data_IF_903168483386
#
_entry.id   IF_903168483386
#
_cell.length_a   1.000
_cell.length_b   1.000
_cell.length_c   1.000
_cell.angle_alpha   90.00
_cell.angle_beta   90.00
_cell.angle_gamma   90.00
#
_symmetry.space_group_name_H-M   'P 1'
#
loop_
_entity.id
_entity.type
_entity.pdbx_description
1 polymer ?
#
# COMPACT_ATOMS: atom_id res chain seq x y z
N UNK A 1 -32.30 -33.99 -4.75
CA UNK A 1 -31.60 -33.74 -6.16
C UNK A 1 -30.38 -33.17 -6.23
N UNK A 2 -29.60 -32.80 -6.78
CA UNK A 2 -28.17 -32.19 -6.76
C UNK A 2 -27.07 -32.43 -5.72
N UNK A 3 -26.37 -33.57 -5.77
CA UNK A 3 -24.93 -33.41 -6.76
C UNK A 3 -23.98 -31.79 -6.92
N UNK A 4 -22.90 -32.26 -5.12
CA UNK A 4 -21.75 -32.73 -5.61
C UNK A 4 -20.71 -31.55 -6.25
N UNK A 5 -19.76 -31.57 -6.59
CA UNK A 5 -18.83 -33.07 -5.48
C UNK A 5 -17.76 -31.83 -5.23
N UNK A 6 -16.66 -32.41 -3.72
CA UNK A 6 -15.50 -31.59 -3.34
C UNK A 6 -14.41 -32.85 -3.65
N UNK A 7 -13.25 -32.31 -4.68
CA UNK A 7 -11.90 -33.19 -4.55
C UNK A 7 -11.46 -32.58 -3.08
N UNK A 8 -10.14 -32.94 -2.45
CA UNK A 8 -9.37 -34.30 -2.83
C UNK A 8 -7.93 -34.37 -3.18
N UNK A 9 -6.93 -34.00 -1.76
CA UNK A 9 -5.56 -34.20 -1.64
C UNK A 9 -4.58 -34.43 -2.52
N UNK A 10 -3.59 -34.24 -2.42
CA UNK A 10 -2.77 -34.30 -3.16
C UNK A 10 -1.15 -34.82 -2.88
N UNK A 11 -0.95 -35.50 -2.89
CA UNK A 11 0.48 -36.23 -2.55
C UNK A 11 1.46 -36.76 -3.24
N UNK A 12 2.43 -35.54 -3.01
CA UNK A 12 3.95 -36.32 -3.82
C UNK A 12 4.20 -35.85 -5.19
N UNK A 13 4.45 -35.06 -5.51
CA UNK A 13 5.72 -34.91 -6.91
C UNK A 13 7.41 -34.43 -6.20
N UNK A 14 7.95 -34.61 -6.63
CA UNK A 14 9.60 -34.49 -6.67
C UNK A 14 9.90 -33.41 -7.18
N UNK A 15 11.05 -32.15 -6.74
CA UNK A 15 11.50 -30.93 -7.07
C UNK A 15 12.70 -31.57 -8.39
N UNK A 16 12.15 -31.66 -9.14
CA UNK A 16 13.12 -32.35 -10.77
C UNK A 16 13.91 -31.17 -11.16
N UNK A 17 15.21 -30.41 -10.78
CA UNK A 17 15.29 -29.60 -11.00
C UNK A 17 16.29 -29.46 -12.69
N UNK A 18 15.12 -28.39 -13.19
CA UNK A 18 15.14 -28.84 -14.86
C UNK A 18 16.05 -27.31 -14.99
N UNK A 19 17.31 -27.89 -15.58
CA UNK A 19 18.30 -26.79 -16.13
C UNK A 19 18.06 -26.72 -17.27
N UNK A 20 18.27 -25.67 -18.07
CA UNK A 20 17.58 -25.57 -19.68
C UNK A 20 18.83 -24.46 -20.32
N UNK A 21 19.98 -24.41 -20.98
CA UNK A 21 20.62 -23.70 -21.60
C UNK A 21 20.09 -23.77 -22.72
N UNK A 22 19.32 -22.71 -23.22
CA UNK A 22 18.99 -21.79 -24.79
C UNK A 22 21.07 -21.11 -24.84
N UNK A 23 21.46 -21.59 -26.31
CA UNK A 23 22.56 -21.58 -26.90
C UNK A 23 22.57 -20.50 -26.73
N UNK A 24 23.19 -19.17 -26.57
CA UNK A 24 22.96 -17.66 -26.22
C UNK A 24 24.68 -17.50 -27.67
N UNK A 25 24.06 -17.04 -28.51
CA UNK A 25 25.32 -16.94 -29.67
C UNK A 25 25.54 -15.07 -29.73
N UNK A 26 27.29 -14.99 -29.65
CA UNK A 26 27.80 -14.08 -29.32
C UNK A 26 27.14 -12.80 -30.33
N UNK A 27 27.27 -11.56 -29.82
CA UNK A 27 26.94 -10.70 -30.81
C UNK A 27 28.13 -10.18 -31.76
N UNK A 28 27.86 -10.57 -33.30
CA UNK A 28 29.14 -10.60 -34.34
C UNK A 28 28.72 -8.83 -34.55
N UNK A 29 29.84 -7.84 -34.01
CA UNK A 29 30.22 -6.09 -33.82
C UNK A 29 30.85 -6.86 -35.19
N UNK A 30 29.97 -6.52 -36.39
CA UNK A 30 30.30 -6.12 -38.25
C UNK A 30 31.02 -4.40 -37.80
N UNK A 31 32.68 -4.10 -38.20
CA UNK A 31 32.75 -2.85 -38.86
C UNK A 31 32.99 -2.85 -39.90
N UNK A 32 31.98 -1.72 -40.22
CA UNK A 32 32.04 -0.90 -41.27
C UNK A 32 33.12 -1.66 -43.02
N UNK A 33 31.90 -2.27 -43.97
CA UNK A 33 31.47 -1.78 -44.70
C UNK A 33 32.57 -1.01 -46.08
N UNK A 34 32.62 -1.98 -46.91
CA UNK A 34 33.01 -1.77 -48.12
C UNK A 34 34.10 -2.45 -49.06
N UNK A 35 32.91 -3.70 -50.03
CA UNK A 35 31.92 -3.83 -50.23
C UNK A 35 31.23 -4.71 -51.31
N UNK A 36 30.05 -4.85 -51.62
CA UNK A 36 29.42 -5.52 -52.66
C UNK A 36 29.76 -7.19 -52.86
N UNK A 37 28.65 -7.68 -53.55
CA UNK A 37 29.06 -9.57 -54.34
C UNK A 37 29.30 -10.20 -53.22
N UNK A 38 28.32 -11.61 -52.46
CA UNK A 38 27.76 -11.50 -53.10
C UNK A 38 28.17 -13.50 -53.77
N UNK A 39 28.31 -13.97 -53.05
CA UNK A 39 28.44 -16.34 -53.28
C UNK A 39 28.89 -16.50 -54.25
N UNK A 40 29.04 -17.87 -54.55
CA UNK A 40 29.14 -18.85 -53.56
C UNK A 40 30.27 -19.71 -53.59
N UNK A 41 30.55 -20.51 -52.88
CA UNK A 41 31.04 -22.27 -53.18
C UNK A 41 31.83 -22.60 -54.01
N UNK A 42 33.29 -22.62 -53.84
CA UNK A 42 34.19 -23.84 -54.18
C UNK A 42 35.05 -23.94 -53.10
N UNK A 43 35.20 -25.54 -52.95
CA UNK A 43 35.92 -26.05 -51.58
C UNK A 43 37.40 -25.81 -51.65
N UNK A 44 37.38 -24.77 -50.82
CA UNK A 44 39.16 -24.23 -50.68
C UNK A 44 40.04 -25.51 -50.42
N UNK A 45 41.07 -26.55 -50.63
CA UNK A 45 41.50 -27.41 -50.42
C UNK A 45 41.85 -26.97 -48.57
N UNK A 46 41.64 -27.85 -48.01
CA UNK A 46 42.03 -28.32 -46.23
C UNK A 46 43.51 -27.78 -46.31
N UNK A 47 44.07 -26.87 -45.81
CA UNK A 47 45.19 -26.13 -46.01
C UNK A 47 45.93 -26.86 -44.57
N UNK A 48 47.17 -27.73 -44.61
CA UNK A 48 47.53 -28.64 -43.73
C UNK A 48 47.84 -27.63 -42.62
N UNK A 49 47.39 -28.56 -41.87
CA UNK A 49 47.23 -27.65 -40.24
C UNK A 49 48.79 -27.78 -39.48
N UNK A 50 49.54 -28.69 -40.47
CA UNK A 50 50.96 -28.92 -39.95
C UNK A 50 52.00 -27.30 -40.58
N UNK A 51 51.15 -27.36 -41.31
CA UNK A 51 52.33 -26.38 -42.34
C UNK A 51 51.91 -25.02 -41.94
N UNK A 52 50.47 -24.50 -41.32
CA UNK A 52 49.93 -23.19 -41.27
C UNK A 52 50.57 -21.99 -39.85
N UNK A 53 51.25 -21.42 -40.66
CA UNK A 53 52.10 -20.42 -40.19
C UNK A 53 51.18 -19.59 -38.66
N UNK A 54 50.37 -19.17 -38.87
CA UNK A 54 48.99 -18.87 -37.63
C UNK A 54 48.95 -20.06 -36.72
N UNK A 55 49.23 -21.26 -36.66
CA UNK A 55 49.02 -22.59 -35.56
C UNK A 55 50.45 -22.58 -34.40
N UNK A 56 50.66 -21.64 -33.75
CA UNK A 56 51.44 -21.93 -32.91
C UNK A 56 51.77 -22.92 -31.81
N UNK A 57 52.75 -23.95 -32.90
CA UNK A 57 52.87 -25.36 -32.20
C UNK A 57 53.83 -25.31 -30.68
N UNK A 58 53.49 -25.25 -29.26
CA UNK A 58 54.09 -24.92 -28.20
C UNK A 58 53.29 -24.57 -27.11
N UNK A 59 53.76 -24.33 -25.92
CA UNK A 59 53.27 -23.98 -24.68
C UNK A 59 53.13 -22.50 -24.82
N UNK A 60 51.85 -22.04 -24.74
CA UNK A 60 51.60 -20.25 -25.25
C UNK A 60 51.50 -19.53 -24.22
N UNK A 61 52.16 -19.83 -22.81
CA UNK A 61 52.42 -18.94 -21.75
C UNK A 61 53.61 -17.95 -21.76
N UNK A 62 54.67 -18.56 -22.42
CA UNK A 62 56.12 -17.47 -22.96
C UNK A 62 56.08 -16.37 -23.92
N UNK A 63 54.86 -15.83 -24.05
CA UNK A 63 54.59 -15.10 -25.67
C UNK A 63 54.26 -13.61 -25.14
N UNK A 64 54.41 -13.39 -23.63
CA UNK A 64 54.26 -11.85 -23.72
C UNK A 64 55.45 -10.80 -23.36
N UNK A 65 56.39 -10.52 -23.70
CA UNK A 65 57.19 -9.64 -23.78
C UNK A 65 57.64 -8.81 -24.97
N UNK A 66 56.76 -7.54 -24.98
CA UNK A 66 57.68 -6.98 -26.21
C UNK A 66 59.04 -6.35 -26.28
N UNK A 67 59.86 -6.63 -27.13
CA UNK A 67 61.22 -5.68 -26.58
C UNK A 67 61.16 -4.24 -26.73
N UNK A 68 61.42 -3.50 -25.62
CA UNK A 68 61.75 -1.99 -25.52
C UNK A 68 62.36 -1.82 -27.02
N UNK A 69 61.84 -0.78 -27.37
CA UNK A 69 62.64 -0.26 -29.07
C UNK A 69 63.92 0.64 -28.58
N UNK A 70 64.76 -0.03 -27.90
CA UNK A 70 65.88 0.77 -27.40
C UNK A 70 67.65 -0.04 -26.93
N UNK A 71 67.46 -1.69 -27.68
CA UNK A 71 68.64 -2.43 -27.05
C UNK A 71 70.27 -2.22 -27.41
N UNK A 72 70.96 -1.83 -26.67
CA UNK A 72 72.37 -1.59 -27.20
C UNK A 72 72.82 -3.02 -27.87
N UNK A 73 74.31 -2.44 -28.59
CA UNK A 73 74.94 -3.68 -29.46
C UNK A 73 75.11 -4.68 -28.53
N UNK A 74 75.35 -4.38 -27.44
CA UNK A 74 76.17 -4.88 -26.09
C UNK A 74 75.28 -6.19 -25.75
N UNK A 75 73.72 -5.96 -25.73
CA UNK A 75 72.92 -7.06 -25.38
C UNK A 75 73.25 -8.81 -26.31
N UNK A 76 73.32 -8.26 -27.66
CA UNK A 76 73.31 -8.90 -28.86
C UNK A 76 74.55 -9.15 -28.69
N UNK A 77 75.60 -9.19 -28.34
CA UNK A 77 76.73 -9.64 -27.60
C UNK A 77 76.49 -10.94 -27.21
N UNK A 78 75.92 -10.58 -25.37
CA UNK A 78 75.64 -11.30 -24.32
C UNK A 78 74.90 -12.21 -25.08
N UNK A 79 73.57 -12.12 -26.06
CA UNK A 79 72.40 -13.40 -25.69
C UNK A 79 73.90 -14.01 -27.20
N UNK A 80 74.55 -13.38 -27.91
CA UNK A 80 75.44 -14.57 -28.44
C UNK A 80 76.36 -15.47 -27.83
N UNK A 81 76.70 -14.75 -26.54
CA UNK A 81 77.67 -15.44 -25.68
C UNK A 81 76.69 -16.28 -24.93
N UNK A 82 75.55 -16.73 -24.27
CA UNK A 82 74.73 -17.12 -23.67
C UNK A 82 74.39 -18.38 -24.47
N UNK A 83 73.88 -18.30 -25.89
CA UNK A 83 73.71 -18.98 -26.87
C UNK A 83 74.69 -20.20 -27.44
N UNK A 84 75.92 -19.62 -27.00
CA UNK A 84 77.05 -20.25 -27.61
C UNK A 84 77.61 -21.41 -25.98
N UNK A 85 76.82 -20.98 -25.07
CA UNK A 85 77.50 -21.64 -23.57
C UNK A 85 76.29 -23.00 -23.59
N UNK A 86 75.02 -22.61 -23.98
CA UNK A 86 73.53 -23.49 -24.26
C UNK A 86 74.10 -24.57 -25.10
N UNK A 87 74.56 -23.97 -26.43
CA UNK A 87 75.24 -24.71 -27.13
C UNK A 87 76.27 -25.75 -26.90
N UNK A 88 77.55 -25.31 -26.31
CA UNK A 88 78.33 -26.42 -25.43
C UNK A 88 77.68 -27.12 -24.64
N UNK A 89 76.65 -26.96 -23.33
CA UNK A 89 76.14 -27.28 -22.62
C UNK A 89 75.59 -28.49 -23.29
N UNK A 90 74.74 -28.52 -24.27
CA UNK A 90 73.88 -29.07 -25.17
C UNK A 90 74.89 -30.07 -25.85
N UNK A 91 75.95 -30.06 -26.46
CA UNK A 91 76.92 -30.83 -26.92
C UNK A 91 77.55 -31.72 -25.62
N UNK A 92 77.90 -31.03 -24.55
CA UNK A 92 78.38 -32.12 -23.22
C UNK A 92 77.23 -33.17 -22.88
N UNK A 93 75.94 -32.86 -22.81
CA UNK A 93 74.63 -33.58 -22.62
C UNK A 93 74.45 -34.95 -23.21
N UNK A 94 74.78 -34.28 -25.38
CA UNK A 94 75.29 -35.30 -26.18
C UNK A 94 76.12 -36.17 -26.02
N UNK A 95 76.92 -35.91 -25.87
CA UNK A 95 77.97 -36.59 -25.20
C UNK A 95 78.22 -38.18 -24.07
N UNK A 96 77.57 -37.18 -23.07
CA UNK A 96 77.06 -38.01 -21.64
C UNK A 96 75.66 -39.11 -22.66
N UNK A 97 75.10 -39.11 -23.68
CA UNK A 97 74.13 -39.78 -24.35
C UNK A 97 74.70 -40.53 -25.11
N UNK A 98 76.17 -40.41 -25.47
CA UNK A 98 76.25 -41.43 -25.75
C UNK A 98 76.40 -43.05 -25.39
N UNK A 99 76.63 -43.85 -25.91
CA UNK A 99 76.52 -45.23 -25.08
C UNK A 99 78.48 -45.30 -25.32
N UNK A 100 78.82 -45.00 -24.24
CA UNK A 100 80.54 -45.24 -24.04
C UNK A 100 80.82 -46.28 -24.32
N UNK A 101 81.57 -46.77 -25.49
CA UNK A 101 82.33 -47.84 -25.76
C UNK A 101 83.54 -47.92 -24.54
N UNK A 102 83.75 -49.24 -24.09
CA UNK A 102 84.61 -49.31 -22.60
C UNK A 102 85.78 -49.01 -22.96
N UNK A 103 86.65 -48.46 -21.67
CA UNK A 103 88.06 -48.42 -22.20
C UNK A 103 89.43 -48.66 -22.80
N UNK A 104 90.66 -48.82 -23.52
CA UNK A 104 90.72 -50.17 -23.93
C UNK A 104 91.58 -50.28 -22.75
N UNK A 105 92.11 -51.69 -22.69
CA UNK A 105 92.75 -52.87 -22.19
C UNK A 105 93.92 -51.94 -22.01
N UNK A 106 94.91 -52.16 -20.83
CA UNK A 106 96.35 -51.50 -20.62
C UNK A 106 97.07 -52.20 -21.61
N UNK A 107 97.82 -51.75 -22.56
CA UNK A 107 98.91 -52.22 -23.60
C UNK A 107 98.07 -52.40 -24.91
N UNK A 108 97.09 -52.32 -24.98
CA UNK A 108 96.05 -51.98 -26.44
C UNK A 108 95.30 -51.04 -27.05
N UNK A 109 95.58 -50.42 -27.99
CA UNK A 109 94.80 -49.83 -28.81
C UNK A 109 93.21 -50.07 -29.58
N UNK A 110 92.22 -49.21 -29.21
CA UNK A 110 91.13 -49.01 -30.68
C UNK A 110 91.63 -49.18 -31.58
N UNK A 111 91.09 -50.19 -32.75
CA UNK A 111 91.11 -49.76 -34.21
C UNK A 111 90.20 -49.65 -35.03
N UNK A 112 89.26 -48.67 -35.37
CA UNK A 112 87.89 -48.57 -36.27
C UNK A 112 87.93 -49.93 -36.76
N UNK A 113 86.85 -50.88 -37.13
CA UNK A 113 86.89 -51.91 -37.74
C UNK A 113 85.39 -51.09 -38.54
N UNK A 114 85.26 -51.56 -39.45
CA UNK A 114 84.51 -51.59 -40.44
C UNK A 114 83.10 -52.21 -40.46
N UNK A 115 81.94 -51.94 -39.09
CA UNK A 115 80.67 -52.66 -39.21
C UNK A 115 79.53 -52.04 -39.95
N UNK A 116 80.30 -51.58 -40.95
CA UNK A 116 79.00 -50.70 -42.09
C UNK A 116 78.87 -51.96 -43.25
N UNK A 117 77.80 -52.22 -43.56
CA UNK A 117 77.71 -53.65 -44.68
C UNK A 117 77.96 -52.95 -45.84
N UNK A 118 79.40 -53.41 -46.12
CA UNK A 118 80.40 -53.56 -46.98
C UNK A 118 79.90 -55.25 -48.08
N UNK A 119 79.24 -54.71 -49.15
CA UNK A 119 79.25 -56.04 -50.31
C UNK A 119 80.65 -55.97 -50.99
N UNK A 120 81.08 -57.13 -51.39
CA UNK A 120 81.73 -57.64 -52.68
C UNK A 120 81.39 -58.36 -53.23
N UNK A 121 80.96 -57.94 -54.91
CA UNK A 121 80.69 -58.21 -55.40
C UNK A 121 81.81 -59.72 -56.12
N UNK A 122 81.44 -60.87 -56.23
CA UNK A 122 82.36 -62.16 -55.99
C UNK A 122 82.19 -62.70 -57.65
N UNK A 123 82.97 -61.40 -58.37
CA UNK A 123 82.82 -61.94 -60.04
C UNK A 123 83.69 -63.27 -60.79
N UNK A 124 83.48 -64.03 -59.79
CA UNK A 124 84.50 -65.14 -60.06
C UNK A 124 83.45 -66.38 -60.71
N UNK A 125 83.47 -67.17 -61.60
CA UNK A 125 82.62 -68.06 -62.14
C UNK A 125 82.70 -69.61 -61.48
N UNK A 126 82.21 -70.40 -60.94
CA UNK A 126 82.57 -71.48 -61.21
C UNK A 126 82.50 -72.50 -62.08
N UNK A 127 83.24 -73.05 -62.69
CA UNK A 127 83.34 -74.21 -63.54
C UNK A 127 82.47 -75.20 -62.94
N UNK A 128 81.59 -75.17 -64.17
CA UNK A 128 80.33 -76.30 -63.98
C UNK A 128 80.72 -77.56 -64.73
N UNK A 129 80.89 -78.57 -64.35
CA UNK A 129 81.12 -79.82 -65.00
C UNK A 129 80.61 -81.17 -64.95
N UNK A 130 79.75 -81.22 -66.33
CA UNK A 130 78.98 -82.11 -66.23
C UNK A 130 79.30 -83.59 -66.50
N UNK A 131 78.60 -84.55 -65.29
CA UNK A 131 79.00 -85.80 -65.23
C UNK A 131 77.86 -86.72 -65.33
N UNK A 132 77.78 -87.25 -66.56
CA UNK A 132 76.59 -87.85 -67.21
C UNK A 132 76.89 -89.57 -66.59
N UNK A 133 76.15 -90.07 -65.56
CA UNK A 133 75.74 -90.95 -65.13
C UNK A 133 74.80 -91.80 -65.58
N UNK A 134 74.88 -92.96 -65.82
CA UNK A 134 74.38 -94.19 -66.33
C UNK A 134 73.23 -94.74 -65.30
N UNK A 135 72.17 -94.33 -65.12
CA UNK A 135 70.95 -94.48 -64.08
C UNK A 135 70.53 -96.10 -64.90
N UNK A 136 70.51 -96.94 -63.80
CA UNK A 136 69.97 -98.59 -63.86
C UNK A 136 68.43 -98.07 -63.33
N UNK A 137 67.40 -99.36 -64.11
CA UNK A 137 66.09 -99.19 -63.16
C UNK A 137 66.20 -99.29 -61.79
N UNK A 138 65.09 -98.33 -61.22
CA UNK A 138 64.74 -98.17 -59.94
C UNK A 138 63.89 -99.42 -59.51
N UNK A 139 63.86 -100.15 -58.64
CA UNK A 139 62.88 -101.21 -57.67
C UNK A 139 62.07 -100.26 -56.64
N UNK A 140 61.57 -100.25 -56.68
CA UNK A 140 60.47 -99.06 -55.05
C UNK A 140 61.62 -99.71 -53.87
N UNK A 141 61.88 -98.98 -53.32
CA UNK A 141 62.56 -99.24 -51.76
C UNK A 141 60.85 -98.75 -50.77
N UNK A 142 60.81 -100.36 -50.02
CA UNK A 142 60.02 -100.01 -48.93
C UNK A 142 60.06 -98.21 -48.05
N UNK A 143 59.31 -97.74 -47.58
CA UNK A 143 59.20 -96.71 -46.85
C UNK A 143 59.42 -96.79 -45.85
N UNK A 144 61.07 -96.22 -45.77
CA UNK A 144 62.07 -96.17 -44.22
C UNK A 144 60.91 -95.27 -42.89
N UNK A 145 61.28 -96.47 -41.89
CA UNK A 145 60.29 -96.33 -41.34
C UNK A 145 60.91 -94.58 -40.22
N UNK A 146 59.81 -93.67 -39.82
CA UNK A 146 60.01 -92.22 -39.25
C UNK A 146 61.06 -92.53 -37.94
N UNK A 147 61.96 -92.38 -37.99
CA UNK A 147 62.57 -91.56 -36.72
C UNK A 147 62.50 -90.87 -35.60
N UNK A 148 61.69 -90.90 -34.44
CA UNK A 148 60.91 -89.51 -33.57
C UNK A 148 62.83 -90.04 -32.60
N UNK A 149 63.21 -88.57 -32.58
CA UNK A 149 64.42 -88.44 -31.65
C UNK A 149 64.08 -88.22 -30.46
N UNK A 150 64.47 -88.99 -29.48
CA UNK A 150 64.56 -88.87 -28.17
C UNK A 150 64.36 -87.69 -27.54
N UNK A 151 63.12 -87.05 -26.81
CA UNK A 151 63.67 -85.38 -25.72
C UNK A 151 65.04 -85.63 -25.45
N UNK A 152 65.95 -84.39 -25.43
CA UNK A 152 66.97 -84.29 -24.77
C UNK A 152 67.11 -83.17 -24.29
N UNK A 153 66.55 -82.75 -23.25
CA UNK A 153 66.40 -82.47 -22.42
C UNK A 153 65.87 -81.96 -20.81
N UNK A 154 66.18 -81.45 -19.48
CA UNK A 154 65.24 -81.33 -18.37
C UNK A 154 63.97 -80.55 -19.00
N UNK A 155 63.03 -81.11 -18.71
CA UNK A 155 61.34 -80.18 -18.93
C UNK A 155 61.82 -79.68 -17.44
N UNK A 156 62.02 -78.42 -17.03
CA UNK A 156 61.22 -77.60 -15.73
C UNK A 156 60.35 -76.57 -15.94
N UNK A 157 59.36 -76.91 -14.51
CA UNK A 157 58.18 -76.24 -14.49
C UNK A 157 58.49 -75.40 -13.51
N UNK A 158 58.68 -73.62 -13.55
CA UNK A 158 58.24 -72.56 -12.64
C UNK A 158 57.09 -72.13 -12.53
N UNK A 159 56.66 -72.34 -11.23
CA UNK A 159 55.07 -72.12 -11.31
C UNK A 159 55.38 -70.96 -9.72
N UNK A 160 54.57 -69.90 -9.73
CA UNK A 160 54.81 -68.74 -8.66
C UNK A 160 53.48 -69.27 -7.76
N UNK A 161 53.79 -68.98 -6.81
CA UNK A 161 52.54 -69.62 -5.46
C UNK A 161 51.83 -68.14 -5.18
N UNK A 162 50.57 -68.43 -4.75
CA UNK A 162 49.62 -67.18 -3.81
C UNK A 162 50.55 -66.72 -2.56
N UNK A 163 50.21 -65.45 -3.10
CA UNK A 163 51.35 -64.83 -2.29
C UNK A 163 52.94 -64.31 -1.93
N UNK A 164 53.72 -65.31 -3.12
CA UNK A 164 54.90 -65.15 -3.09
C UNK A 164 55.48 -64.02 -3.94
N UNK A 165 54.75 -62.64 -4.47
CA UNK A 165 54.85 -61.46 -5.11
C UNK A 165 54.31 -60.92 -4.82
N UNK A 166 53.89 -60.68 -2.88
CA UNK A 166 52.72 -59.94 -2.27
C UNK A 166 54.07 -58.64 -1.37
N UNK A 167 53.89 -57.28 -2.45
CA UNK A 167 54.62 -56.48 -1.61
C UNK A 167 53.06 -55.76 -1.05
N UNK A 168 53.16 -55.64 0.58
CA UNK A 168 52.14 -55.30 1.62
C UNK A 168 52.11 -53.35 1.30
N UNK A 169 53.65 -52.78 1.48
CA UNK A 169 53.94 -51.72 0.93
C UNK A 169 53.10 -51.28 0.23
N UNK A 170 53.02 -51.85 -1.13
CA UNK A 170 52.16 -51.66 -2.34
C UNK A 170 50.43 -51.90 -1.97
N UNK A 171 50.28 -52.91 -1.61
CA UNK A 171 48.89 -53.41 -1.99
C UNK A 171 48.07 -52.03 -0.56
N UNK A 172 48.89 -52.00 0.45
CA UNK A 172 47.62 -51.12 1.67
C UNK A 172 47.83 -49.65 1.49
N UNK A 173 48.58 -49.24 0.28
CA UNK A 173 48.28 -47.80 -0.04
C UNK A 173 47.00 -47.33 -0.43
N UNK A 174 46.25 -47.75 -1.52
CA UNK A 174 44.70 -47.78 -1.63
C UNK A 174 43.70 -47.47 -0.43
N UNK A 175 43.97 -48.80 0.27
CA UNK A 175 42.89 -49.14 1.60
C UNK A 175 43.28 -47.91 2.47
N UNK A 176 44.99 -47.35 2.63
CA UNK A 176 44.95 -46.41 3.27
C UNK A 176 44.56 -45.19 2.81
N UNK A 177 45.10 -44.39 1.95
CA UNK A 177 44.18 -43.91 1.17
C UNK A 177 42.33 -43.82 0.84
N UNK A 178 42.00 -44.65 0.89
CA UNK A 178 40.45 -44.50 1.32
C UNK A 178 40.28 -44.51 2.81
N UNK A 179 40.94 -44.56 3.43
CA UNK A 179 40.26 -44.65 5.54
C UNK A 179 40.67 -43.14 5.39
N UNK A 180 42.06 -42.70 4.93
CA UNK A 180 42.34 -41.16 5.60
C UNK A 180 41.57 -40.22 4.48
N UNK A 181 41.62 -40.65 3.53
CA UNK A 181 40.52 -39.81 2.76
C UNK A 181 38.90 -38.94 3.28
N UNK A 182 38.22 -40.72 3.90
CA UNK A 182 37.13 -40.65 3.92
C UNK A 182 36.88 -39.89 5.54
N UNK A 183 38.18 -40.54 6.31
CA UNK A 183 38.07 -40.09 7.75
C UNK A 183 37.92 -38.25 7.60
N UNK A 184 39.08 -37.83 7.16
CA UNK A 184 39.36 -36.42 6.52
C UNK A 184 37.55 -35.29 5.85
N UNK A 185 37.15 -36.71 5.14
CA UNK A 185 36.16 -35.62 4.54
C UNK A 185 35.03 -35.88 5.48
N UNK A 186 34.59 -36.94 6.22
CA UNK A 186 33.54 -36.89 7.47
C UNK A 186 33.85 -35.70 8.18
N UNK A 187 34.73 -35.84 8.81
CA UNK A 187 35.13 -34.96 9.88
C UNK A 187 35.35 -33.57 9.00
N UNK A 188 35.32 -33.14 8.07
CA UNK A 188 35.50 -31.71 7.85
C UNK A 188 33.85 -31.41 7.31
N UNK A 189 32.89 -32.35 7.28
CA UNK A 189 31.28 -32.13 6.93
C UNK A 189 30.80 -31.46 7.95
N UNK A 190 31.34 -32.79 9.31
CA UNK A 190 30.73 -32.78 10.30
C UNK A 190 30.93 -31.88 11.12
N UNK A 191 31.98 -30.78 11.36
CA UNK A 191 32.40 -29.77 11.71
C UNK A 191 31.86 -27.89 10.51
N UNK A 192 31.81 -28.56 9.56
CA UNK A 192 30.87 -27.17 8.70
C UNK A 192 29.44 -27.82 9.10
N UNK A 193 28.89 -28.75 9.50
CA UNK A 193 27.43 -29.14 9.70
C UNK A 193 27.55 -28.03 11.95
N UNK A 194 28.39 -28.57 12.40
CA UNK A 194 28.65 -27.80 13.92
C UNK A 194 27.93 -26.51 13.52
N UNK A 195 29.09 -25.89 12.93
CA UNK A 195 29.38 -24.61 12.35
C UNK A 195 28.29 -23.77 11.77
N UNK A 196 27.00 -24.17 10.88
CA UNK A 196 26.26 -24.06 9.94
C UNK A 196 24.87 -23.99 11.47
N UNK A 197 25.18 -25.02 12.35
CA UNK A 197 23.84 -25.48 13.28
C UNK A 197 23.75 -24.08 14.24
N UNK A 198 25.69 -24.11 14.71
CA UNK A 198 25.77 -22.93 15.75
C UNK A 198 25.14 -21.44 15.08
N UNK A 199 25.84 -20.67 13.85
CA UNK A 199 24.93 -19.59 13.74
C UNK A 199 23.47 -19.80 13.22
N UNK A 200 22.96 -21.27 12.78
CA UNK A 200 21.12 -20.73 12.74
C UNK A 200 21.00 -20.79 14.34
N UNK A 201 21.42 -21.34 15.08
CA UNK A 201 20.98 -21.19 16.53
C UNK A 201 21.34 -19.24 16.95
N UNK A 202 22.32 -18.50 16.58
CA UNK A 202 22.98 -17.76 17.44
C UNK A 202 21.82 -16.66 16.38
N UNK A 203 21.47 -16.75 15.29
CA UNK A 203 21.17 -15.87 14.63
C UNK A 203 19.26 -16.38 14.62
N UNK A 204 18.49 -17.35 15.54
CA UNK A 204 17.10 -17.46 15.86
C UNK A 204 17.35 -16.78 17.27
N UNK A 205 18.22 -16.87 18.07
CA UNK A 205 17.96 -16.66 19.90
C UNK A 205 18.33 -14.80 19.46
N UNK A 206 18.76 -14.10 18.93
CA UNK A 206 18.95 -13.03 18.33
C UNK A 206 17.64 -12.62 17.89
N UNK A 207 17.09 -13.12 16.80
CA UNK A 207 15.81 -12.67 15.90
C UNK A 207 14.54 -13.08 17.71
N UNK A 208 14.13 -14.06 18.61
CA UNK A 208 13.67 -14.37 19.57
C UNK A 208 13.79 -13.10 21.05
N UNK A 209 15.30 -12.81 21.17
CA UNK A 209 15.12 -11.42 21.90
C UNK A 209 14.49 -9.99 21.53
N UNK A 210 14.93 -9.89 20.00
CA UNK A 210 14.59 -9.17 19.38
C UNK A 210 13.03 -8.49 19.49
N UNK A 211 12.43 -9.66 18.83
CA UNK A 211 10.78 -10.32 18.97
C UNK A 211 10.21 -9.95 20.51
N UNK A 212 10.95 -10.23 21.32
CA UNK A 212 10.44 -10.30 22.92
C UNK A 212 10.79 -8.89 23.37
N UNK A 213 11.35 -8.03 22.86
CA UNK A 213 11.49 -6.35 23.29
C UNK A 213 10.24 -5.79 22.76
N UNK A 214 10.20 -6.48 21.22
CA UNK A 214 9.02 -5.40 20.03
C UNK A 214 7.50 -5.98 20.87
N UNK A 215 7.49 -7.00 20.97
CA UNK A 215 6.38 -7.34 21.71
C UNK A 215 6.02 -6.88 23.58
N UNK A 216 6.89 -6.08 24.17
CA UNK A 216 6.79 -5.48 25.26
C UNK A 216 6.61 -4.62 25.09
N UNK A 217 7.44 -3.48 23.95
CA UNK A 217 6.92 -1.94 23.69
C UNK A 217 5.70 -2.31 22.98
N UNK A 218 5.29 -2.92 21.71
CA UNK A 218 4.10 -3.15 21.82
C UNK A 218 2.72 -2.87 23.13
N UNK A 219 3.11 -4.09 23.93
CA UNK A 219 2.13 -3.92 25.29
C UNK A 219 2.31 -2.53 25.92
N UNK A 220 3.48 -2.31 25.87
CA UNK A 220 3.73 -0.70 27.11
C UNK A 220 2.75 0.12 26.26
N UNK A 221 2.64 0.25 25.18
CA UNK A 221 1.70 1.12 23.98
C UNK A 221 0.65 1.02 23.91
N UNK A 222 -0.05 -0.17 23.80
CA UNK A 222 -1.31 -0.31 24.06
C UNK A 222 -2.44 -0.19 25.22
N UNK A 223 -1.19 -0.14 26.17
CA UNK A 223 -1.84 0.25 27.59
C UNK A 223 -1.30 1.67 27.64
N UNK A 224 -0.76 2.25 27.24
CA UNK A 224 -0.64 3.81 26.83
C UNK A 224 -2.02 4.64 26.31
N UNK A 225 -2.55 3.54 25.17
CA UNK A 225 -3.73 4.25 24.52
C UNK A 225 -4.87 3.44 25.31
N UNK A 226 -4.71 2.58 25.95
CA UNK A 226 -6.13 2.01 26.38
C UNK A 226 -6.38 3.19 27.61
N UNK A 227 -5.57 3.76 28.84
CA UNK A 227 -5.47 5.04 29.33
C UNK A 227 -6.11 5.86 28.98
N UNK A 228 -5.68 6.50 27.49
CA UNK A 228 -5.70 7.99 27.12
C UNK A 228 -7.05 7.62 26.40
N UNK A 229 -7.67 6.39 25.73
CA UNK A 229 -8.98 6.12 25.43
C UNK A 229 -9.62 6.01 26.32
N UNK A 230 -9.76 5.66 27.53
CA UNK A 230 -10.65 5.73 28.56
C UNK A 230 -11.10 7.41 29.13
N UNK A 231 -9.78 8.01 29.08
CA UNK A 231 -9.67 9.32 29.27
C UNK A 231 -10.71 10.40 28.41
N UNK A 232 -10.26 10.13 27.39
CA UNK A 232 -10.80 10.76 26.44
C UNK A 232 -12.37 10.27 25.68
N UNK A 233 -13.21 9.18 26.12
CA UNK A 233 -14.20 8.93 26.02
C UNK A 233 -14.77 9.24 27.61
N UNK A 234 -14.42 9.91 28.76
CA UNK A 234 -14.80 10.14 30.14
C UNK A 234 -14.84 11.71 29.85
N UNK A 235 -14.03 12.46 29.12
CA UNK A 235 -13.94 13.61 28.76
C UNK A 235 -15.35 14.10 27.66
N UNK A 236 -15.32 13.21 26.92
CA UNK A 236 -16.39 13.50 25.56
C UNK A 236 -17.95 13.57 26.14
N UNK A 237 -18.03 12.25 27.18
CA UNK A 237 -18.85 12.12 28.25
C UNK A 237 -19.69 13.72 28.96
N UNK A 238 -18.23 13.56 30.23
CA UNK A 238 -18.38 14.91 30.68
C UNK A 238 -18.80 16.34 29.56
N UNK A 239 -18.37 16.17 28.61
CA UNK A 239 -18.89 17.93 28.03
C UNK A 239 -20.34 17.63 27.29
N UNK A 240 -20.45 16.12 26.56
CA UNK A 240 -21.56 16.02 26.13
C UNK A 240 -22.89 16.31 27.31
N UNK A 241 -22.58 16.17 28.58
CA UNK A 241 -23.56 16.48 29.61
C UNK A 241 -23.67 17.93 29.76
N UNK A 242 -22.40 18.60 29.59
CA UNK A 242 -22.46 19.86 29.75
C UNK A 242 -23.27 20.56 28.29
N UNK A 243 -22.78 20.12 27.64
CA UNK A 243 -23.34 20.78 26.24
C UNK A 243 -25.25 20.19 26.12
N UNK A 244 -25.23 18.88 26.58
CA UNK A 244 -27.16 18.57 26.84
C UNK A 244 -27.78 19.92 28.11
N UNK A 245 -27.17 19.70 29.29
CA UNK A 245 -27.82 21.31 30.38
C UNK A 245 -27.52 22.43 29.74
N UNK A 246 -26.79 22.37 28.78
CA UNK A 246 -26.80 24.22 28.54
C UNK A 246 -27.95 24.63 27.67
N UNK A 247 -27.82 23.09 26.56
CA UNK A 247 -28.89 23.65 25.38
C UNK A 247 -30.05 23.38 26.17
N UNK A 248 -30.65 22.69 26.99
CA UNK A 248 -31.90 22.54 28.08
C UNK A 248 -32.17 23.62 28.54
N UNK A 249 -31.18 24.63 29.45
CA UNK A 249 -31.26 25.77 29.63
C UNK A 249 -31.38 27.32 28.89
N UNK A 250 -30.87 26.86 28.03
CA UNK A 250 -30.95 28.07 26.52
C UNK A 250 -32.31 27.88 26.10
N UNK A 251 -33.01 26.70 25.57
CA UNK A 251 -34.30 26.43 25.97
C UNK A 251 -35.31 26.80 26.86
N UNK A 252 -34.93 26.81 27.81
CA UNK A 252 -35.98 27.38 29.46
C UNK A 252 -35.67 28.53 29.13
N UNK A 253 -34.49 29.53 29.06
CA UNK A 253 -34.42 30.83 28.72
C UNK A 253 -35.17 31.10 27.63
N UNK A 254 -34.85 30.90 26.49
CA UNK A 254 -35.85 30.98 25.40
C UNK A 254 -37.35 31.18 25.44
N UNK A 255 -37.65 30.17 26.01
CA UNK A 255 -38.81 29.79 26.07
C UNK A 255 -39.89 31.20 27.19
N UNK A 256 -39.23 30.81 28.68
CA UNK A 256 -39.21 31.89 29.13
C UNK A 256 -39.48 33.99 28.69
N UNK A 257 -38.44 34.08 27.76
CA UNK A 257 -38.18 35.31 27.07
C UNK A 257 -39.42 35.22 25.60
N UNK A 258 -39.68 34.40 25.20
CA UNK A 258 -40.49 34.24 23.97
C UNK A 258 -42.08 34.72 24.97
N UNK A 259 -42.41 33.74 26.41
CA UNK A 259 -43.41 33.96 26.92
C UNK A 259 -43.96 35.46 27.42
N UNK A 260 -42.67 36.09 28.09
CA UNK A 260 -42.73 37.43 28.27
C UNK A 260 -43.11 38.35 27.74
N UNK A 261 -42.48 38.03 26.65
CA UNK A 261 -42.92 38.94 25.29
C UNK A 261 -43.95 38.89 25.03
N UNK A 262 -44.50 37.60 24.85
CA UNK A 262 -45.81 37.23 24.50
C UNK A 262 -46.90 38.06 25.20
N UNK A 263 -46.64 37.64 26.58
CA UNK A 263 -47.69 37.91 27.53
C UNK A 263 -47.27 39.44 27.74
N UNK A 264 -46.73 40.07 27.72
CA UNK A 264 -46.81 41.74 27.32
C UNK A 264 -47.05 41.84 26.44
N UNK A 265 -47.31 41.42 25.34
CA UNK A 265 -47.81 41.67 24.21
C UNK A 265 -49.45 41.81 23.79
N UNK A 266 -49.51 40.53 24.36
CA UNK A 266 -50.79 40.31 24.72
C UNK A 266 -52.30 40.78 25.86
N UNK A 267 -51.75 40.80 26.84
CA UNK A 267 -52.25 41.50 27.88
C UNK A 267 -52.58 42.83 27.71
N UNK A 268 -52.30 43.52 26.78
CA UNK A 268 -52.96 45.21 26.89
C UNK A 268 -54.21 44.95 25.49
N UNK A 269 -53.82 44.39 24.49
CA UNK A 269 -54.92 43.88 23.82
C UNK A 269 -56.06 43.33 23.92
N UNK A 270 -55.61 42.36 25.44
CA UNK A 270 -57.03 41.47 25.76
C UNK A 270 -57.55 42.37 26.92
N UNK A 271 -56.97 43.24 27.53
CA UNK A 271 -57.01 44.54 28.38
C UNK A 271 -58.33 45.66 27.75
N UNK A 272 -57.98 46.27 26.55
CA UNK A 272 -58.65 47.10 25.46
C UNK A 272 -59.51 46.40 24.86
N UNK A 273 -59.46 45.09 24.49
CA UNK A 273 -60.54 44.11 24.01
C UNK A 273 -61.94 43.63 24.67
N UNK A 274 -61.50 43.84 25.75
CA UNK A 274 -62.63 43.44 27.12
C UNK A 274 -63.23 45.07 27.36
N UNK A 275 -62.26 46.05 27.35
CA UNK A 275 -63.02 47.28 27.58
C UNK A 275 -63.65 48.02 26.59
N UNK A 276 -63.38 47.89 25.35
CA UNK A 276 -64.08 47.86 24.46
C UNK A 276 -65.16 47.30 23.93
N UNK A 277 -65.34 46.26 24.45
CA UNK A 277 -66.11 45.19 24.65
C UNK A 277 -67.94 45.65 25.79
N UNK A 278 -67.57 46.95 26.82
CA UNK A 278 -67.69 46.81 27.95
C UNK A 278 -68.10 45.98 29.22
N UNK A 279 -66.62 44.98 29.40
CA UNK A 279 -66.96 44.43 30.26
C UNK A 279 -66.21 45.19 31.73
N UNK A 280 -65.53 46.01 31.15
CA UNK A 280 -64.66 46.89 32.35
C UNK A 280 -65.48 48.28 32.23
N UNK A 281 -66.32 48.26 33.18
CA UNK A 281 -67.45 49.65 33.77
C UNK A 281 -66.71 50.05 34.78
N UNK A 282 -66.74 51.35 34.96
CA UNK A 282 -66.89 51.99 36.21
C UNK A 282 -68.23 51.50 37.17
N UNK A 283 -67.96 51.03 38.37
CA UNK A 283 -69.53 50.83 39.58
C UNK A 283 -70.24 52.01 39.33
N UNK A 284 -69.57 53.23 40.22
CA UNK A 284 -70.49 54.47 40.21
C UNK A 284 -70.70 55.44 38.86
N UNK A 285 -70.05 54.34 37.39
CA UNK A 285 -71.07 55.41 36.26
C UNK A 285 -71.97 54.58 35.86
N UNK A 286 -72.11 53.03 36.03
CA UNK A 286 -73.23 51.99 36.13
C UNK A 286 -74.54 52.19 36.95
N UNK A 287 -73.80 51.81 38.35
CA UNK A 287 -74.72 51.62 39.61
C UNK A 287 -75.15 53.09 39.75
N UNK A 288 -74.89 53.78 39.95
CA UNK A 288 -74.88 54.80 41.38
C UNK A 288 -75.45 56.15 39.80
N UNK A 289 -75.15 56.00 38.82
CA UNK A 289 -75.38 57.72 37.91
C UNK A 289 -76.52 56.67 36.93
N UNK A 290 -75.84 55.60 35.64
CA UNK A 290 -76.93 55.24 34.89
C UNK A 290 -78.18 54.71 35.59
N UNK A 291 -78.05 53.33 36.72
CA UNK A 291 -78.99 52.75 37.68
C UNK A 291 -79.88 53.71 38.46
N UNK A 292 -79.17 54.23 39.71
CA UNK A 292 -80.06 55.34 40.39
C UNK A 292 -79.87 56.47 40.04
N UNK A 293 -79.03 57.52 39.96
CA UNK A 293 -79.66 58.79 39.29
C UNK A 293 -80.31 59.12 38.31
N UNK A 294 -80.08 58.61 37.05
CA UNK A 294 -80.82 58.76 36.00
C UNK A 294 -82.39 58.38 35.93
N UNK A 295 -82.43 57.21 36.51
CA UNK A 295 -83.92 57.25 36.76
C UNK A 295 -84.66 57.86 38.27
N UNK A 296 -83.95 57.90 38.63
CA UNK A 296 -84.50 59.26 40.00
C UNK A 296 -84.61 60.39 39.22
N UNK A 297 -84.14 61.02 38.57
CA UNK A 297 -83.87 62.32 38.10
C UNK A 297 -85.20 62.41 37.18
N UNK A 298 -85.23 61.52 36.20
CA UNK A 298 -86.34 61.70 35.19
C UNK A 298 -87.52 61.36 36.25
N UNK A 299 -87.87 60.58 36.98
CA UNK A 299 -88.77 60.54 38.14
C UNK A 299 -89.52 61.57 38.55
N UNK A 300 -88.64 62.52 38.89
CA UNK A 300 -88.48 64.17 39.97
C UNK A 300 -89.07 64.75 38.84
N UNK A 301 -88.67 64.69 37.34
CA UNK A 301 -88.87 65.77 36.07
C UNK A 301 -90.07 64.92 36.22
N UNK A 302 -90.82 63.50 35.51
CA UNK A 302 -91.79 63.13 35.49
C UNK A 302 -93.20 63.96 36.67
N UNK A 303 -92.66 63.68 38.22
CA UNK A 303 -93.69 64.77 39.22
C UNK A 303 -94.09 65.89 39.10
N UNK A 304 -92.41 67.10 38.39
CA UNK A 304 -92.38 68.22 38.20
C UNK A 304 -93.53 68.60 37.23
N UNK A 305 -93.58 67.92 36.25
CA UNK A 305 -94.07 67.51 34.91
C UNK A 305 -96.00 67.28 35.45
N UNK A 306 -96.25 66.13 35.94
CA UNK A 306 -97.56 66.04 36.94
C UNK A 306 -98.29 67.09 37.79
N UNK A 307 -97.29 67.65 38.58
CA UNK A 307 -97.43 68.99 38.95
C UNK A 307 -98.28 70.35 38.55
N UNK A 308 -97.40 70.36 36.96
CA UNK A 308 -97.50 70.93 36.46
C UNK A 308 -99.06 71.01 35.37
N UNK A 309 -98.98 69.79 35.19
CA UNK A 309 -100.84 69.26 34.55
C UNK A 309 -101.44 69.46 35.55
N UNK A 310 -101.35 68.87 36.33
CA UNK A 310 -102.50 69.29 37.86
C UNK A 310 -103.19 70.22 37.57
N UNK A 311 -102.06 71.57 37.90
CA UNK A 311 -101.88 73.10 37.68
C UNK A 311 -102.68 73.74 36.90
N UNK A 312 -102.55 73.20 35.51
CA UNK A 312 -103.34 73.27 34.19
C UNK A 312 -104.84 73.05 34.16
N UNK A 313 -105.06 72.12 34.14
CA UNK A 313 -106.31 71.44 34.57
C UNK A 313 -106.95 71.75 35.80
N UNK A 314 -106.79 72.44 37.09
CA UNK A 314 -107.25 73.05 37.78
C UNK A 314 -107.68 74.45 37.39
N UNK A 315 -106.34 75.24 36.95
CA UNK A 315 -106.77 76.60 35.93
C UNK A 315 -107.77 76.26 34.93
N UNK A 316 -108.06 75.48 34.05
CA UNK A 316 -108.65 75.13 33.31
C UNK A 316 -109.80 75.06 34.27
N UNK A 317 -110.26 74.22 35.20
CA UNK A 317 -111.52 74.17 35.68
C UNK A 317 -111.81 75.58 36.56
N UNK A 318 -111.02 76.30 36.72
CA UNK A 318 -111.20 77.37 37.36
C UNK A 318 -111.51 78.73 36.43
N UNK A 319 -110.97 78.34 34.83
CA UNK A 319 -111.58 79.55 33.96
C UNK A 319 -113.24 79.06 33.77
N UNK A 320 -112.92 77.74 33.49
CA UNK A 320 -114.33 77.20 33.39
C UNK A 320 -115.75 77.89 34.53
N UNK A 321 -115.32 77.80 35.54
CA UNK A 321 -116.46 78.07 36.88
C UNK A 321 -116.24 79.71 36.57
N UNK A 322 -115.26 80.67 36.45
CA UNK A 322 -115.68 82.09 36.08
C UNK A 322 -116.39 82.02 34.93
N UNK A 323 -116.20 81.46 33.87
CA UNK A 323 -116.94 81.68 32.68
C UNK A 323 -118.63 81.64 32.59
N UNK A 324 -118.91 80.01 33.36
CA UNK A 324 -120.23 79.87 34.20
C UNK A 324 -120.70 80.46 34.46
N UNK A 325 -119.86 81.09 35.67
CA UNK A 325 -120.79 82.16 36.78
C UNK A 325 -120.45 83.70 36.26
N UNK A 326 -120.53 83.78 35.39
CA UNK A 326 -120.61 84.90 34.27
C UNK A 326 -121.25 85.03 33.14
N UNK A 327 -121.72 83.52 32.59
CA UNK A 327 -122.99 83.05 32.03
C UNK A 327 -124.22 83.96 33.03
N UNK A 328 -124.09 82.81 33.85
CA UNK A 328 -125.39 82.59 34.99
C UNK A 328 -125.72 84.85 35.51
N UNK A 329 -124.50 85.14 35.75
CA UNK A 329 -124.62 86.93 35.59
C UNK A 329 -125.35 86.92 34.40
N UNK A 330 -125.18 86.48 33.15
CA UNK A 330 -125.70 87.69 32.20
C UNK A 330 -127.66 87.26 32.25
N UNK A 331 -127.70 85.72 32.37
CA UNK A 331 -129.00 84.99 32.56
C UNK A 331 -129.49 85.83 33.51
N UNK A 332 -129.24 85.93 35.14
CA UNK A 332 -129.54 86.63 35.88
C UNK A 332 -129.88 88.32 35.46
N UNK A 333 -129.46 88.95 34.68
CA UNK A 333 -129.32 90.03 34.17
C UNK A 333 -130.25 90.44 33.59
N UNK A 334 -131.11 89.77 32.23
CA UNK A 334 -132.16 90.08 31.69
C UNK A 334 -133.68 89.66 32.52
N UNK A 335 -133.74 88.83 33.55
CA UNK A 335 -134.51 88.80 34.26
C UNK A 335 -135.05 90.46 35.48
N UNK A 336 -134.16 91.37 35.51
CA UNK A 336 -134.40 92.46 36.25
C UNK A 336 -134.42 93.76 35.68
N UNK A 337 -135.20 94.42 34.92
CA UNK A 337 -135.40 95.65 35.02
C UNK A 337 -137.09 95.95 35.98
N UNK A 338 -136.83 96.75 36.13
CA UNK A 338 -137.42 98.21 36.10
C UNK A 338 -136.61 99.78 36.89
N UNK A 339 -136.57 100.56 35.62
CA UNK A 339 -136.74 102.13 36.15
C UNK A 339 -137.12 102.45 37.94
N UNK A 340 -136.12 103.54 38.26
CA UNK A 340 -136.32 104.93 37.89
C UNK A 340 -135.11 105.87 38.09
N UNK A 341 -135.09 107.40 37.86
CA UNK A 341 -134.24 108.39 37.97
C UNK A 341 -135.39 109.31 39.02
N UNK A 342 -134.61 110.62 38.99
CA UNK A 342 -133.19 111.23 39.44
C UNK A 342 -133.65 112.22 40.67
N UNK A 343 -132.26 112.42 40.79
CA UNK A 343 -131.03 113.07 39.99
C UNK A 343 -129.93 112.95 41.44
N UNK A 344 -128.72 113.81 41.57
CA UNK A 344 -128.12 114.90 41.00
C UNK A 344 -126.65 115.33 40.87
N UNK A 345 -126.01 116.28 40.30
CA UNK A 345 -124.52 116.36 40.17
C UNK A 345 -124.05 117.40 41.42
N UNK A 346 -122.88 118.39 40.53
CA UNK A 346 -122.28 117.31 39.53
C UNK A 346 -120.31 117.63 39.55
N UNK A 347 -119.79 116.97 38.35
CA UNK A 347 -118.06 117.20 38.52
C UNK A 347 -117.35 116.29 38.08
N UNK A 348 -117.38 116.02 36.47
CA UNK A 348 -115.73 115.38 36.31
C UNK A 348 -115.06 116.38 35.75
N UNK A 349 -113.75 115.92 34.41
CA UNK A 349 -113.29 114.63 34.45
C UNK A 349 -111.96 114.55 34.98
N UNK A 350 -110.84 113.73 34.89
CA UNK A 350 -110.70 112.69 33.74
C UNK A 350 -109.63 113.86 32.47
N UNK A 351 -108.66 112.59 31.78
CA UNK A 351 -108.44 111.79 32.36
C UNK A 351 -106.66 111.21 32.16
N UNK A 352 -106.09 110.07 31.60
CA UNK A 352 -105.15 109.43 30.53
C UNK A 352 -104.49 108.31 31.13
N UNK A 353 -103.54 107.62 30.40
CA UNK A 353 -102.64 106.54 30.07
C UNK A 353 -101.56 105.88 31.14
N UNK A 354 -101.29 104.99 31.06
CA UNK A 354 -100.55 103.58 30.53
C UNK A 354 -99.04 104.44 29.75
N UNK A 355 -97.93 103.60 30.12
CA UNK A 355 -97.44 102.81 31.23
C UNK A 355 -95.90 102.76 31.00
N UNK A 356 -95.05 101.66 31.61
CA UNK A 356 -93.98 101.18 31.46
C UNK A 356 -92.39 102.46 31.73
N UNK A 357 -91.38 101.91 31.45
CA UNK A 357 -91.09 100.43 32.43
C UNK A 357 -89.61 100.89 32.73
N UNK A 358 -89.32 100.60 34.18
CA UNK A 358 -88.16 100.16 34.78
C UNK A 358 -87.55 99.62 35.89
N UNK A 359 -86.70 98.61 35.82
CA UNK A 359 -85.82 97.68 36.84
C UNK A 359 -84.86 96.47 36.23
N UNK A 360 -83.92 96.19 35.78
CA UNK A 360 -82.87 96.27 37.10
C UNK A 360 -82.72 95.10 37.36
N UNK A 361 -81.51 94.49 37.96
CA UNK A 361 -81.22 93.48 38.48
C UNK A 361 -81.13 92.10 37.69
N UNK A 362 -80.22 91.30 36.87
CA UNK A 362 -78.83 90.97 37.65
C UNK A 362 -78.85 90.36 38.92
N UNK A 363 -78.99 89.18 38.74
CA UNK A 363 -78.21 88.18 39.67
C UNK A 363 -77.80 87.09 38.58
N UNK A 364 -76.63 86.61 38.34
CA UNK A 364 -75.21 85.77 38.92
C UNK A 364 -75.51 84.21 38.91
#
# INVERSE_FOLDING_TARGET
MRSASTPGAAPGAMSTYTYTSRPRAPPCRLRYRNGLTQQPDEPLPFGNIMYDRRVVRGNTYALHTEPQRGQTIDEHLQKAQETKKRAAAKKRAQEQLRPRTPEPVEGRKHVDVQTELYLEEIADRIIEADMECQTDAFLDKPPTPLFIPAKTGQDVATQILEGELFDFDLEVKPMLEVLVGKTIEQALLEVMEEEELADLRATQYAFEELRNVELAEVQRLEEQERRHREEKERRKQQQWEVMHKHKETSQKIAARAFSQRYLADLLPSVFDSLKEGGYFFDPVERVDIELGFLPWLMNEVDKTMEHSMVGRTVLDMLIREVVERRLNTYEQKEDKHPFLKPEDGPGGPGPTRDPATGDEFQEQ
#
